data_IF_426744913725
#
_entry.id   IF_426744913725
#
_cell.length_a   1.000
_cell.length_b   1.000
_cell.length_c   1.000
_cell.angle_alpha   90.00
_cell.angle_beta   90.00
_cell.angle_gamma   90.00
#
_symmetry.space_group_name_H-M   'P 1'
#
loop_
_entity.id
_entity.type
_entity.pdbx_description
1 polymer ?
#
# COMPACT_ATOMS: atom_id res chain seq x y z
N UNK A 1 -11.55 2.22 -57.25
CA UNK A 1 -10.77 2.80 -56.23
C UNK A 1 -11.36 1.25 -54.97
N UNK A 2 -10.66 0.31 -54.55
CA UNK A 2 -11.30 -1.22 -53.70
C UNK A 2 -11.21 -0.63 -52.19
N UNK A 3 -12.35 0.17 -52.08
CA UNK A 3 -12.99 0.59 -50.91
C UNK A 3 -12.79 -0.35 -49.51
N UNK A 4 -13.39 -1.51 -50.05
CA UNK A 4 -13.44 -2.96 -49.00
C UNK A 4 -11.99 -2.93 -48.91
N UNK A 5 -11.19 -3.40 -49.37
CA UNK A 5 -9.56 -3.85 -49.18
C UNK A 5 -8.70 -2.53 -47.96
N UNK A 6 -8.90 -1.15 -48.48
CA UNK A 6 -8.66 -0.11 -47.65
C UNK A 6 -9.55 -0.11 -46.42
N UNK A 7 -10.66 -0.52 -46.59
CA UNK A 7 -11.34 -0.11 -44.90
C UNK A 7 -10.97 -1.27 -43.83
N UNK A 8 -10.49 -2.72 -44.41
CA UNK A 8 -10.04 -3.76 -43.98
C UNK A 8 -8.17 -3.14 -43.30
N UNK A 9 -7.69 -2.50 -44.23
CA UNK A 9 -6.81 -2.43 -43.71
C UNK A 9 -6.68 -1.00 -42.78
N UNK A 10 -7.35 0.02 -42.60
CA UNK A 10 -7.55 0.75 -41.82
C UNK A 10 -8.34 0.43 -40.37
N UNK A 11 -9.36 -0.27 -40.69
CA UNK A 11 -9.98 -1.28 -39.25
C UNK A 11 -8.33 -1.79 -38.57
N UNK A 12 -7.49 -2.82 -39.29
CA UNK A 12 -6.93 -3.43 -38.84
C UNK A 12 -5.45 -2.35 -37.79
N UNK A 13 -5.41 -1.23 -38.82
CA UNK A 13 -4.68 -0.55 -38.07
C UNK A 13 -5.02 0.10 -36.65
N UNK A 14 -6.30 0.53 -36.90
CA UNK A 14 -7.30 1.53 -35.64
C UNK A 14 -6.93 -0.23 -34.71
N UNK A 15 -6.88 -1.61 -34.93
CA UNK A 15 -7.13 -2.41 -34.28
C UNK A 15 -5.69 -2.37 -33.23
N UNK A 16 -4.83 -2.09 -34.11
CA UNK A 16 -3.32 -2.61 -34.00
C UNK A 16 -2.91 -1.74 -32.75
N UNK A 17 -3.63 -0.33 -33.03
CA UNK A 17 -3.13 1.10 -32.10
C UNK A 17 -3.53 0.69 -30.75
N UNK A 18 -5.23 0.25 -30.80
CA UNK A 18 -5.80 0.04 -29.74
C UNK A 18 -4.98 -1.21 -28.94
N UNK A 19 -4.18 -2.41 -29.46
CA UNK A 19 -3.57 -3.24 -28.67
C UNK A 19 -2.40 -2.38 -28.32
N UNK A 20 -1.94 -1.49 -28.29
CA UNK A 20 -0.55 -1.31 -28.00
C UNK A 20 -0.97 0.11 -27.16
N UNK A 21 -2.09 0.59 -26.78
CA UNK A 21 -2.58 1.23 -26.02
C UNK A 21 -2.86 0.28 -24.70
N UNK A 22 -3.47 -0.09 -24.86
CA UNK A 22 -3.85 -1.26 -23.95
C UNK A 22 -2.87 -1.97 -22.90
N UNK A 23 -1.62 -2.69 -23.97
CA UNK A 23 -0.27 -2.98 -23.60
C UNK A 23 0.38 -1.61 -22.39
N UNK A 24 0.57 -0.71 -23.26
CA UNK A 24 0.87 0.59 -22.36
C UNK A 24 0.42 0.99 -21.39
N UNK A 25 -1.43 0.68 -21.16
CA UNK A 25 -2.25 1.12 -19.99
C UNK A 25 -1.69 0.26 -18.87
N UNK A 26 -1.69 -1.31 -18.95
CA UNK A 26 -1.35 -2.20 -17.75
C UNK A 26 0.21 -1.94 -17.34
N UNK A 27 1.03 -1.73 -18.14
CA UNK A 27 2.64 -1.08 -17.75
C UNK A 27 2.95 -0.15 -16.91
N UNK A 28 1.74 0.42 -17.89
CA UNK A 28 2.48 2.21 -17.47
C UNK A 28 1.48 2.51 -15.63
N UNK A 29 1.01 1.71 -15.68
CA UNK A 29 0.01 1.88 -13.78
C UNK A 29 0.83 1.72 -12.66
N UNK A 30 0.99 2.83 -11.96
CA UNK A 30 1.99 2.84 -10.80
C UNK A 30 1.42 2.72 -9.65
N UNK A 31 0.98 1.70 -8.77
CA UNK A 31 0.67 1.47 -7.79
C UNK A 31 0.81 1.51 -6.47
N UNK A 32 0.51 1.90 -5.54
CA UNK A 32 1.55 2.48 -4.27
C UNK A 32 1.06 1.53 -3.55
N UNK A 33 2.49 0.88 -2.60
CA UNK A 33 2.03 -0.56 -1.92
C UNK A 33 2.55 0.01 -0.24
N UNK A 34 1.81 -0.28 0.73
CA UNK A 34 1.78 0.14 1.53
C UNK A 34 2.05 -1.32 2.68
N UNK A 35 3.35 -1.56 3.11
CA UNK A 35 4.07 -2.26 4.24
C UNK A 35 3.74 -2.24 5.56
N UNK A 36 3.07 -3.34 6.34
CA UNK A 36 2.55 -3.23 7.65
C UNK A 36 3.56 -4.45 8.10
N UNK A 37 4.25 -4.07 9.79
CA UNK A 37 4.68 -4.57 10.20
C UNK A 37 3.85 -4.21 11.70
N UNK A 38 2.56 -4.54 11.44
CA UNK A 38 1.81 -4.71 12.48
C UNK A 38 0.97 -5.59 13.30
N UNK A 39 0.63 -5.58 14.94
CA UNK A 39 0.10 -7.80 15.11
C UNK A 39 -1.05 -6.95 14.47
N UNK A 40 -1.94 -8.27 13.54
CA UNK A 40 -3.09 -8.22 13.54
C UNK A 40 -3.52 -10.03 13.94
N UNK A 41 -4.87 -9.49 13.97
CA UNK A 41 -6.34 -11.00 14.50
C UNK A 41 -6.73 -11.47 13.65
N UNK A 42 -6.51 -12.35 12.96
CA UNK A 42 -7.57 -12.90 11.92
C UNK A 42 -7.75 -14.59 12.42
N UNK A 43 -9.11 -14.81 12.52
CA UNK A 43 -9.95 -16.23 12.76
C UNK A 43 -10.05 -16.27 14.01
N UNK A 44 -9.78 -15.35 15.02
CA UNK A 44 -9.16 -15.18 16.73
C UNK A 44 -8.00 -15.78 16.77
N UNK A 45 -6.98 -15.84 15.99
CA UNK A 45 -5.55 -16.32 16.19
C UNK A 45 -4.73 -14.86 15.82
N UNK A 46 -3.70 -14.27 16.79
CA UNK A 46 -3.61 -12.80 16.84
C UNK A 46 -1.61 -13.39 16.40
N UNK A 47 -1.73 -12.49 15.38
CA UNK A 47 -0.26 -12.48 14.49
C UNK A 47 0.32 -11.54 14.97
N UNK A 48 1.77 -11.55 15.75
CA UNK A 48 2.19 -10.85 16.10
C UNK A 48 3.50 -9.98 15.11
N UNK A 49 3.82 -8.39 15.46
CA UNK A 49 4.54 -7.95 14.82
C UNK A 49 6.24 -8.27 14.89
N UNK A 50 6.79 -8.24 13.90
CA UNK A 50 8.23 -8.81 13.87
C UNK A 50 9.08 -7.76 14.64
N UNK A 51 10.22 -7.95 15.46
CA UNK A 51 11.31 -7.34 15.94
C UNK A 51 11.64 -5.67 14.45
N UNK A 52 12.06 -6.47 13.25
CA UNK A 52 12.36 -6.02 12.32
C UNK A 52 12.25 -6.38 10.59
N UNK A 53 11.63 -5.60 9.82
CA UNK A 53 11.50 -6.18 8.85
C UNK A 53 12.34 -5.42 7.70
N UNK A 54 12.92 -5.70 6.76
CA UNK A 54 13.63 -5.41 5.42
C UNK A 54 13.02 -5.46 4.18
N UNK A 55 12.13 -4.64 3.75
CA UNK A 55 11.64 -5.22 2.25
C UNK A 55 12.92 -4.37 1.16
N UNK A 56 13.11 -5.42 0.32
CA UNK A 56 14.13 -5.40 -0.55
C UNK A 56 13.13 -5.52 -1.77
N UNK A 57 13.23 -4.69 -2.21
CA UNK A 57 12.82 -4.58 -4.29
C UNK A 57 14.06 -4.11 -4.89
N UNK A 58 14.20 -5.53 -6.29
CA UNK A 58 15.09 -5.45 -7.08
C UNK A 58 16.77 -4.94 -6.79
N UNK A 59 16.62 -5.60 -5.65
CA UNK A 59 18.05 -5.58 -4.88
C UNK A 59 18.38 -4.27 -4.48
N UNK A 60 17.71 -3.89 -4.20
CA UNK A 60 17.25 -2.64 -3.39
C UNK A 60 16.84 -2.55 -1.79
N UNK A 61 17.37 -1.68 -1.29
CA UNK A 61 16.33 -2.08 0.40
C UNK A 61 15.31 -0.64 0.44
N UNK A 62 13.96 -0.93 0.21
CA UNK A 62 13.33 -0.08 0.17
C UNK A 62 12.63 0.39 1.07
N UNK A 63 12.22 -0.30 2.30
CA UNK A 63 11.85 0.25 3.47
C UNK A 63 12.56 -1.09 4.59
N UNK A 64 12.37 -0.25 5.60
CA UNK A 64 12.88 -0.73 6.73
C UNK A 64 11.98 -0.67 8.16
N UNK A 65 11.06 -1.80 8.87
CA UNK A 65 10.42 -1.24 9.31
C UNK A 65 10.73 -2.26 11.04
N UNK A 66 10.22 -1.30 11.71
CA UNK A 66 10.35 -1.89 13.16
C UNK A 66 9.15 -2.41 13.91
N UNK A 67 8.79 -2.65 14.73
CA UNK A 67 7.11 -3.24 15.36
C UNK A 67 6.65 -1.74 14.92
N UNK A 68 5.29 -2.02 14.63
CA UNK A 68 4.24 -1.21 14.97
C UNK A 68 4.25 -0.10 13.40
N UNK A 69 5.62 -0.29 12.96
CA UNK A 69 5.45 0.39 11.40
C UNK A 69 5.21 0.31 10.11
N UNK A 70 4.49 1.06 9.23
CA UNK A 70 4.20 1.56 7.98
C UNK A 70 5.43 1.77 6.86
N UNK A 71 5.30 0.89 6.31
CA UNK A 71 6.77 1.55 4.90
C UNK A 71 5.43 1.61 3.45
N UNK A 72 6.10 2.16 2.77
CA UNK A 72 5.32 2.37 1.44
C UNK A 72 6.43 2.01 0.06
N UNK A 73 6.49 1.68 -0.55
CA UNK A 73 6.87 1.85 -2.04
C UNK A 73 5.97 1.91 -3.68
N UNK A 74 6.51 2.72 -4.23
CA UNK A 74 6.04 2.11 -5.83
C UNK A 74 6.33 0.95 -6.84
N UNK A 75 5.10 0.51 -6.80
CA UNK A 75 5.67 -0.48 -8.13
C UNK A 75 4.97 -0.03 -9.28
N UNK A 76 5.71 -0.26 -10.22
CA UNK A 76 5.12 -0.01 -11.64
C UNK A 76 4.94 -1.50 -12.28
N UNK A 77 3.82 -1.79 -12.87
CA UNK A 77 2.85 -2.54 -13.24
C UNK A 77 2.03 -3.90 -12.08
N UNK A 78 2.03 -4.93 -12.53
CA UNK A 78 1.08 -5.68 -11.75
C UNK A 78 1.19 -6.70 -11.00
N UNK A 79 2.54 -6.79 -10.97
CA UNK A 79 3.42 -8.20 -9.92
C UNK A 79 4.41 -7.89 -9.31
N UNK A 80 3.69 -7.87 -8.03
CA UNK A 80 5.00 -7.19 -6.69
C UNK A 80 5.94 -8.69 -6.81
N UNK A 81 7.21 -8.35 -6.97
CA UNK A 81 8.33 -9.25 -6.51
C UNK A 81 8.97 -8.27 -5.96
N UNK A 82 9.65 -9.20 -4.54
CA UNK A 82 9.88 -8.49 -3.26
C UNK A 82 10.77 -9.51 -2.84
N UNK A 83 12.03 -9.29 -1.68
CA UNK A 83 12.38 -10.00 -0.89
C UNK A 83 12.00 -9.42 0.22
N UNK A 84 11.72 -10.29 1.67
CA UNK A 84 11.34 -10.07 3.03
C UNK A 84 12.79 -10.28 3.82
N UNK A 85 13.81 -9.65 4.60
CA UNK A 85 14.33 -10.15 5.21
C UNK A 85 13.85 -9.49 6.92
N UNK A 86 13.52 -10.83 7.65
CA UNK A 86 12.78 -10.70 8.84
C UNK A 86 13.68 -11.09 9.90
N UNK A 87 13.33 -10.57 11.26
CA UNK A 87 14.00 -10.12 12.13
C UNK A 87 13.32 -10.65 13.30
N UNK A 88 12.95 -12.23 14.07
CA UNK A 88 11.97 -12.10 14.62
C UNK A 88 12.15 -11.64 15.98
N UNK A 89 13.02 -11.84 16.89
CA UNK A 89 13.35 -11.27 17.80
C UNK A 89 14.37 -10.41 18.17
N UNK A 90 14.79 -9.73 19.01
CA UNK A 90 16.50 -8.86 18.97
C UNK A 90 17.35 -9.38 19.13
N UNK A 91 18.36 -9.72 17.78
CA UNK A 91 19.22 -10.41 17.84
C UNK A 91 19.65 -12.05 17.15
N UNK A 92 18.20 -11.97 16.34
CA UNK A 92 18.34 -13.08 15.70
C UNK A 92 18.92 -12.79 14.53
N UNK A 93 19.32 -13.97 13.65
CA UNK A 93 20.21 -13.91 12.30
C UNK A 93 18.60 -13.14 11.51
N UNK A 94 18.90 -13.03 10.89
CA UNK A 94 17.29 -12.41 9.70
C UNK A 94 17.39 -13.40 8.63
N UNK A 95 16.36 -14.01 7.98
CA UNK A 95 15.95 -14.64 7.26
C UNK A 95 15.16 -14.27 6.35
N UNK A 96 15.23 -14.86 5.06
CA UNK A 96 15.18 -14.43 3.99
C UNK A 96 13.62 -15.18 3.48
N UNK A 97 12.66 -13.94 2.79
CA UNK A 97 11.38 -14.62 2.02
C UNK A 97 11.27 -13.86 1.28
N UNK A 98 11.18 -14.94 0.14
CA UNK A 98 10.93 -13.99 -1.70
C UNK A 98 9.60 -14.13 -1.70
N UNK A 99 8.57 -12.94 -1.63
CA UNK A 99 7.42 -12.87 -2.24
C UNK A 99 7.04 -12.44 -3.89
N UNK A 100 6.35 -13.06 -4.35
CA UNK A 100 5.87 -12.78 -5.48
C UNK A 100 4.11 -12.84 -5.79
N UNK A 101 3.62 -12.13 -5.98
CA UNK A 101 2.61 -11.91 -6.04
C UNK A 101 1.93 -10.72 -6.69
N UNK A 102 0.53 -11.15 -7.58
CA UNK A 102 -0.33 -10.03 -8.48
C UNK A 102 -0.80 -9.29 -7.44
N UNK A 103 -0.91 -8.25 -8.08
CA UNK A 103 -1.70 -7.01 -7.14
C UNK A 103 -2.96 -7.04 -8.02
N UNK A 104 -4.11 -6.57 -7.18
CA UNK A 104 -5.78 -6.47 -7.63
C UNK A 104 -5.72 -5.29 -8.53
N UNK A 105 -6.30 -5.72 -9.80
CA UNK A 105 -6.76 -4.35 -10.58
C UNK A 105 -7.40 -2.87 -9.63
N UNK A 106 -7.32 -1.87 -10.06
CA UNK A 106 -8.52 -0.88 -9.93
C UNK A 106 -7.97 -0.19 -8.67
N UNK A 107 -7.32 -0.97 -7.55
CA UNK A 107 -6.87 -0.27 -6.16
C UNK A 107 -5.25 0.38 -6.48
N UNK A 108 -5.25 1.39 -6.13
CA UNK A 108 -4.24 2.64 -6.16
C UNK A 108 -3.28 2.39 -4.75
N UNK A 109 -4.30 2.38 -3.82
CA UNK A 109 -3.21 2.05 -2.76
C UNK A 109 -3.25 0.64 -1.90
N UNK A 110 -2.56 -0.02 -1.91
CA UNK A 110 -2.79 -1.73 -1.49
C UNK A 110 -1.47 -1.70 -0.37
N UNK A 111 -2.46 -1.96 0.82
CA UNK A 111 -1.82 -2.43 2.03
C UNK A 111 -1.39 -3.57 2.08
N UNK A 112 0.02 -4.08 2.86
CA UNK A 112 0.38 -5.61 2.88
C UNK A 112 0.19 -6.02 4.33
N UNK A 113 0.02 -6.56 5.11
CA UNK A 113 0.00 -7.02 6.29
C UNK A 113 1.39 -8.01 6.04
N UNK A 114 2.20 -7.82 6.77
CA UNK A 114 3.74 -8.60 6.89
C UNK A 114 3.45 -9.97 7.97
N UNK A 115 2.91 -10.02 8.91
CA UNK A 115 3.07 -11.06 9.86
C UNK A 115 1.20 -11.77 9.29
N UNK A 116 1.05 -11.13 8.94
CA UNK A 116 -0.52 -12.23 8.17
C UNK A 116 -0.32 -12.95 7.02
N UNK A 117 0.57 -12.44 5.93
CA UNK A 117 1.58 -12.82 4.71
C UNK A 117 2.37 -14.04 5.10
N UNK A 118 3.03 -14.16 5.80
CA UNK A 118 4.26 -14.60 6.47
C UNK A 118 3.48 -15.88 7.29
N UNK A 119 2.09 -15.70 7.34
CA UNK A 119 1.37 -16.69 8.39
C UNK A 119 0.77 -17.80 6.94
N UNK A 120 0.88 -17.02 5.54
CA UNK A 120 0.16 -17.74 4.79
C UNK A 120 -1.49 -17.59 4.57
N UNK A 121 -1.82 -16.66 5.73
CA UNK A 121 -3.01 -16.57 5.63
C UNK A 121 -3.78 -15.87 3.72
N UNK A 122 -4.97 -16.22 3.20
CA UNK A 122 -5.63 -15.76 2.17
C UNK A 122 -5.12 -14.09 1.93
N UNK A 123 -5.51 -13.92 0.61
CA UNK A 123 -5.28 -12.43 0.24
C UNK A 123 -6.06 -11.51 0.98
N UNK A 124 -7.77 -11.96 1.19
CA UNK A 124 -8.24 -11.13 2.12
C UNK A 124 -7.80 -10.33 3.31
N UNK A 125 -7.47 -11.06 4.12
CA UNK A 125 -6.50 -10.89 5.15
C UNK A 125 -5.47 -10.10 4.91
N UNK A 126 -4.23 -10.04 4.63
CA UNK A 126 -3.17 -9.86 4.57
C UNK A 126 -3.43 -8.50 3.53
N UNK A 127 -4.04 -8.37 2.82
CA UNK A 127 -3.73 -7.18 1.92
C UNK A 127 -5.55 -6.58 2.04
N UNK A 128 -5.28 -4.96 2.13
CA UNK A 128 -6.49 -4.31 2.39
C UNK A 128 -6.06 -3.14 1.15
N UNK A 129 -7.47 -2.41 1.42
CA UNK A 129 -7.31 -0.55 0.16
C UNK A 129 -6.88 0.15 1.36
N UNK A 130 -6.02 0.73 1.05
CA UNK A 130 -5.83 1.98 1.64
C UNK A 130 -6.57 3.26 1.63
N UNK A 131 -7.56 3.43 2.49
CA UNK A 131 -8.39 4.35 2.50
C UNK A 131 -7.38 5.47 3.57
N UNK A 132 -7.75 7.02 3.05
CA UNK A 132 -7.23 7.99 4.08
C UNK A 132 -8.20 7.99 5.03
N UNK A 133 -7.85 8.16 6.20
CA UNK A 133 -8.38 8.58 7.47
C UNK A 133 -8.81 10.05 6.71
N UNK A 134 -10.18 10.19 6.93
CA UNK A 134 -11.07 11.16 6.75
C UNK A 134 -11.02 12.50 8.03
N UNK A 135 -10.14 12.68 8.29
CA UNK A 135 -10.27 13.90 9.31
C UNK A 135 -11.12 14.32 9.35
N UNK A 136 -12.10 13.80 10.62
CA UNK A 136 -13.14 14.89 11.00
C UNK A 136 -12.51 15.72 11.78
N UNK A 137 -12.61 17.00 11.37
CA UNK A 137 -12.20 18.23 12.36
C UNK A 137 -13.34 17.77 13.30
N UNK A 138 -12.64 17.78 14.39
CA UNK A 138 -13.18 18.14 15.49
C UNK A 138 -13.33 19.61 15.69
N UNK A 139 -14.34 20.12 15.30
CA UNK A 139 -14.86 21.24 16.29
C UNK A 139 -14.93 21.28 17.12
N UNK A 140 -13.45 21.54 17.89
CA UNK A 140 -13.60 22.00 19.13
C UNK A 140 -13.89 23.09 19.49
N UNK A 141 -15.09 23.33 19.51
CA UNK A 141 -15.66 24.23 19.95
C UNK A 141 -15.04 24.82 21.34
N UNK A 142 -13.87 25.77 21.60
CA UNK A 142 -12.90 25.98 22.61
C UNK A 142 -13.70 26.83 23.05
N UNK A 143 -14.89 26.96 24.00
CA UNK A 143 -15.90 28.14 24.90
C UNK A 143 -14.45 28.62 25.57
N UNK A 144 -14.18 29.93 24.71
CA UNK A 144 -13.66 31.13 25.52
C UNK A 144 -14.05 31.45 27.15
N UNK A 145 -13.88 30.90 27.94
CA UNK A 145 -14.07 31.38 29.56
C UNK A 145 -13.65 32.45 29.88
N UNK A 146 -13.93 33.45 29.21
CA UNK A 146 -13.43 35.15 29.88
C UNK A 146 -14.02 35.13 31.61
N UNK A 147 -13.12 34.48 32.38
CA UNK A 147 -12.79 35.48 33.16
C UNK A 147 -12.58 36.54 33.67
N UNK A 148 -13.57 37.61 33.59
CA UNK A 148 -13.76 38.64 33.69
C UNK A 148 -13.19 39.09 35.31
N UNK A 149 -11.96 39.19 35.41
CA UNK A 149 -11.16 39.80 36.76
C UNK A 149 -11.78 40.74 37.49
N UNK A 150 -12.75 41.01 37.98
CA UNK A 150 -13.30 41.94 38.90
C UNK A 150 -12.04 42.43 40.05
N UNK A 151 -11.64 43.63 39.31
CA UNK A 151 -10.60 44.50 40.19
C UNK A 151 -10.92 44.77 41.03
N UNK A 152 -11.02 44.88 42.03
CA UNK A 152 -11.31 45.88 43.12
C UNK A 152 -10.34 46.38 43.81
N UNK A 153 -10.05 47.65 43.07
CA UNK A 153 -9.34 49.14 43.40
C UNK A 153 -10.20 49.58 43.97
N UNK A 154 -9.75 49.94 45.86
CA UNK A 154 -10.43 50.78 46.36
C UNK A 154 -10.89 52.68 45.87
N UNK A 155 -11.68 52.78 46.36
CA UNK A 155 -12.36 54.42 46.70
C UNK A 155 -13.31 54.41 47.70
#
# INVERSE_FOLDING_TARGET
>A
MNNKRQFIFRTAAIILILILAAIMFIIGRGHTIYFDNKSAEYEGKKYNAYYKVAVIKDKEKVAKLSDDERGMTDLMGQTLSMTLEITDEKGQEPHSHKVNMPIPYGIDGVVINIPELMAGLPQQAYMSEFVPMTTEEEDTDEEVVTDEFVMTEDM
#
